data_IF_975472536473
#
_entry.id   IF_975472536473
#
_cell.length_a   1.000
_cell.length_b   1.000
_cell.length_c   1.000
_cell.angle_alpha   90.00
_cell.angle_beta   90.00
_cell.angle_gamma   90.00
#
_symmetry.space_group_name_H-M   'P 1'
#
loop_
_entity.id
_entity.type
_entity.pdbx_description
1 polymer ?
#
# COMPACT_ATOMS: atom_id res chain seq x y z
N UNK A 1 49.55 -1.26 24.16
CA UNK A 1 47.90 -1.54 24.65
C UNK A 1 47.10 -1.75 23.72
N UNK A 2 46.36 -2.87 23.34
CA UNK A 2 45.62 -3.28 22.36
C UNK A 2 44.28 -2.03 23.27
N UNK A 3 43.64 -1.45 22.53
CA UNK A 3 42.43 -0.27 23.12
C UNK A 3 41.32 -1.83 23.08
N UNK A 4 40.88 -1.89 24.09
CA UNK A 4 39.59 -3.14 24.74
C UNK A 4 38.73 -2.47 24.21
N UNK A 5 38.21 -2.80 22.69
CA UNK A 5 36.70 -2.31 22.11
C UNK A 5 35.43 -2.66 23.06
N UNK A 6 35.51 -1.07 23.66
CA UNK A 6 34.51 -1.66 25.01
C UNK A 6 33.05 -2.14 23.93
N UNK A 7 32.50 -3.34 23.74
CA UNK A 7 31.21 -3.39 23.50
C UNK A 7 30.05 -2.99 24.04
N UNK A 8 28.83 -2.15 23.31
CA UNK A 8 27.67 -1.51 23.87
C UNK A 8 27.18 -2.38 24.91
N UNK A 9 26.08 -1.99 25.89
CA UNK A 9 25.63 -2.42 26.89
C UNK A 9 24.14 -3.56 25.87
N UNK A 10 23.87 -4.74 26.27
CA UNK A 10 23.25 -5.63 26.01
C UNK A 10 21.60 -4.54 25.84
N UNK A 11 21.70 -4.39 26.37
CA UNK A 11 20.32 -3.48 26.76
C UNK A 11 20.10 -2.15 25.73
N UNK A 12 21.50 -2.04 25.68
CA UNK A 12 21.55 -0.47 24.18
C UNK A 12 21.00 -1.54 22.89
N UNK A 13 21.43 -2.78 22.92
CA UNK A 13 21.33 -3.48 21.16
C UNK A 13 19.58 -3.59 21.30
N UNK A 14 18.73 -4.17 23.06
CA UNK A 14 17.39 -4.43 23.03
C UNK A 14 16.73 -3.34 22.72
N UNK A 15 17.36 -1.66 23.37
CA UNK A 15 16.72 -1.17 23.11
C UNK A 15 16.65 -0.20 21.34
N UNK A 16 17.86 -0.40 20.35
CA UNK A 16 17.90 0.13 19.66
C UNK A 16 17.23 -0.84 18.30
N UNK A 17 17.27 -2.54 18.90
CA UNK A 17 15.99 -3.26 18.20
C UNK A 17 14.59 -3.03 18.38
N UNK A 18 14.32 -2.73 19.32
CA UNK A 18 12.63 -2.42 19.66
C UNK A 18 12.17 -0.92 19.50
N UNK A 19 13.20 -0.02 19.47
CA UNK A 19 13.25 1.22 18.62
C UNK A 19 12.70 0.62 16.86
N UNK A 20 13.71 0.26 16.70
CA UNK A 20 13.56 -0.38 14.88
C UNK A 20 12.16 -1.02 14.53
N UNK A 21 11.74 -2.04 15.52
CA UNK A 21 10.49 -2.76 15.44
C UNK A 21 9.30 -1.74 15.66
N UNK A 22 9.23 -0.71 16.60
CA UNK A 22 8.18 0.11 16.36
C UNK A 22 8.13 1.26 15.55
N UNK A 23 9.45 1.36 14.67
CA UNK A 23 9.57 2.46 13.71
C UNK A 23 8.51 1.33 12.57
N UNK A 24 9.00 0.45 12.03
CA UNK A 24 8.52 -0.52 11.07
C UNK A 24 6.96 -0.88 11.07
N UNK A 25 6.39 -0.83 12.98
CA UNK A 25 5.11 -1.02 13.18
C UNK A 25 4.09 0.25 12.86
N UNK A 26 4.81 1.62 13.01
CA UNK A 26 4.38 2.66 12.84
C UNK A 26 4.46 2.98 11.16
N UNK A 27 5.24 2.90 9.88
CA UNK A 27 4.94 2.68 9.10
C UNK A 27 4.43 1.85 8.33
N UNK A 28 3.52 1.08 8.84
CA UNK A 28 2.42 0.87 8.12
C UNK A 28 0.72 0.81 8.67
N UNK A 29 1.16 1.73 9.66
CA UNK A 29 -0.42 2.44 10.21
C UNK A 29 -1.47 2.95 8.92
N UNK A 30 -0.44 3.53 8.24
CA UNK A 30 -1.60 3.74 7.09
C UNK A 30 -2.48 3.16 6.46
N UNK A 31 -1.51 1.72 6.10
CA UNK A 31 -1.08 0.93 5.18
C UNK A 31 -2.82 -0.27 5.70
N UNK A 32 -3.26 -0.29 6.66
CA UNK A 32 -4.26 -0.81 7.53
C UNK A 32 -5.33 -0.04 8.15
N UNK A 33 -5.47 1.19 7.71
CA UNK A 33 -5.88 2.48 7.70
C UNK A 33 -7.64 2.15 7.79
N UNK A 34 -7.95 0.99 7.06
CA UNK A 34 -9.00 0.75 6.74
C UNK A 34 -10.18 0.04 7.66
N UNK A 35 -8.87 -0.70 8.02
CA UNK A 35 -9.53 -1.39 9.64
C UNK A 35 -8.95 -0.65 11.01
N UNK A 36 -9.92 -0.08 11.58
CA UNK A 36 -9.89 0.64 12.85
C UNK A 36 -9.16 0.28 14.18
N UNK A 37 -9.47 -0.93 13.99
CA UNK A 37 -8.93 -1.81 15.20
C UNK A 37 -7.44 -2.50 14.95
N UNK A 38 -7.24 -2.95 13.27
CA UNK A 38 -6.13 -3.08 13.52
C UNK A 38 -4.73 -1.89 13.21
N UNK A 39 -5.47 -0.97 12.54
CA UNK A 39 -4.63 -0.14 13.04
C UNK A 39 -4.18 1.04 14.23
N UNK A 40 -4.88 0.86 14.87
CA UNK A 40 -5.17 0.70 16.36
C UNK A 40 -3.74 0.52 17.07
N UNK A 41 -3.92 -1.16 16.74
CA UNK A 41 -2.93 -1.87 17.52
C UNK A 41 -1.43 -1.90 17.02
N UNK A 42 -1.63 -1.24 15.91
CA UNK A 42 -0.17 -1.16 15.17
C UNK A 42 0.47 0.69 16.03
N UNK A 43 -0.47 1.50 15.93
CA UNK A 43 -0.25 2.61 16.48
C UNK A 43 0.33 1.77 18.18
N UNK A 44 -0.61 1.19 18.84
CA UNK A 44 -0.17 0.87 20.10
C UNK A 44 0.63 0.19 20.06
N UNK A 45 1.12 -0.80 19.19
CA UNK A 45 2.19 -1.57 19.10
C UNK A 45 3.70 -0.99 18.78
N UNK A 46 3.90 0.42 17.78
CA UNK A 46 4.98 1.07 17.50
C UNK A 46 5.41 2.39 18.83
N UNK A 47 4.11 2.63 19.71
CA UNK A 47 4.45 3.23 20.55
C UNK A 47 5.04 2.55 21.96
N UNK A 48 4.50 1.52 22.36
CA UNK A 48 5.15 0.93 23.23
C UNK A 48 6.73 0.48 23.09
N UNK A 49 7.11 -0.32 21.99
CA UNK A 49 8.21 -0.74 21.70
C UNK A 49 9.32 0.80 21.33
N UNK A 50 9.07 1.48 20.58
CA UNK A 50 9.82 3.13 20.65
C UNK A 50 10.09 3.70 22.18
N UNK A 51 8.80 3.64 22.77
CA UNK A 51 8.86 4.30 24.25
C UNK A 51 9.98 3.70 25.44
N UNK A 52 9.40 1.98 25.04
CA UNK A 52 10.23 1.21 26.07
C UNK A 52 11.57 1.40 25.36
N UNK A 53 11.97 1.31 24.45
CA UNK A 53 13.48 1.42 23.75
C UNK A 53 14.11 2.60 24.24
N UNK A 54 13.55 3.95 23.91
CA UNK A 54 14.34 5.12 24.62
C UNK A 54 14.40 5.14 26.12
N UNK A 55 13.33 4.17 27.16
CA UNK A 55 13.69 4.39 28.76
C UNK A 55 14.46 3.39 28.39
N UNK A 56 14.72 2.51 27.60
CA UNK A 56 16.02 1.51 28.26
C UNK A 56 16.98 2.23 27.91
N UNK A 57 17.65 2.75 27.09
CA UNK A 57 18.64 4.05 26.35
C UNK A 57 19.11 4.61 28.10
N UNK A 58 17.64 5.37 28.35
CA UNK A 58 18.06 6.01 29.46
C UNK A 58 18.15 5.31 30.89
N UNK A 59 18.10 4.30 31.20
CA UNK A 59 17.45 3.91 32.47
C UNK A 59 17.84 2.49 31.94
N UNK A 60 18.99 2.23 33.40
CA UNK A 60 19.20 0.51 33.16
C UNK A 60 18.77 -0.29 34.45
N UNK A 61 17.95 -0.56 33.96
CA UNK A 61 17.27 -1.85 35.76
C UNK A 61 16.64 -2.93 35.59
N UNK A 62 17.00 -3.90 36.44
CA UNK A 62 15.63 -5.17 36.35
C UNK A 62 14.63 -4.86 35.85
N UNK A 63 13.73 -3.97 36.18
CA UNK A 63 12.33 -3.63 36.03
C UNK A 63 12.09 -3.18 34.58
N UNK A 64 13.04 -2.46 34.08
CA UNK A 64 13.14 -2.18 32.63
C UNK A 64 13.40 -2.92 31.68
N UNK A 65 14.18 -4.15 32.31
CA UNK A 65 14.48 -5.45 31.29
C UNK A 65 13.46 -6.30 31.34
N UNK A 66 12.87 -6.20 32.42
CA UNK A 66 11.63 -7.17 32.78
C UNK A 66 10.61 -6.48 31.76
N UNK A 67 10.09 -5.19 31.92
CA UNK A 67 9.25 -4.81 30.63
C UNK A 67 9.40 -4.63 29.44
N UNK A 68 11.12 -4.64 28.97
CA UNK A 68 11.17 -4.72 27.28
C UNK A 68 11.09 -6.90 27.14
N UNK A 69 11.34 -7.34 28.03
CA UNK A 69 10.69 -8.54 27.85
C UNK A 69 9.42 -8.93 27.28
N UNK A 70 8.43 -8.41 28.29
CA UNK A 70 7.22 -8.22 28.39
C UNK A 70 6.65 -7.69 26.91
N UNK A 71 7.06 -6.55 26.79
CA UNK A 71 6.20 -5.39 25.29
C UNK A 71 6.60 -6.31 24.32
N UNK A 72 8.37 -6.75 24.06
CA UNK A 72 8.49 -7.57 22.56
C UNK A 72 8.32 -8.89 22.79
N UNK A 73 7.91 -9.99 23.95
CA UNK A 73 7.19 -10.63 23.53
C UNK A 73 5.86 -10.82 23.06
N UNK A 74 5.14 -10.14 23.73
CA UNK A 74 4.26 -9.94 23.62
C UNK A 74 4.00 -9.96 22.21
N UNK A 75 4.49 -8.84 21.26
CA UNK A 75 4.04 -8.22 19.91
C UNK A 75 5.17 -9.64 18.83
N UNK A 76 5.80 -10.18 19.18
CA UNK A 76 6.13 -11.46 18.76
C UNK A 76 5.71 -12.83 18.55
N UNK A 77 4.67 -12.53 20.15
CA UNK A 77 4.14 -13.88 20.02
C UNK A 77 2.62 -13.78 19.34
N UNK A 78 2.23 -12.62 19.33
CA UNK A 78 1.09 -12.09 18.27
C UNK A 78 1.26 -12.00 16.84
N UNK A 79 2.35 -11.66 16.66
CA UNK A 79 2.90 -12.01 14.98
C UNK A 79 2.65 -13.81 15.22
N UNK A 80 2.98 -14.30 15.84
CA UNK A 80 3.24 -15.77 15.34
C UNK A 80 2.56 -16.16 15.66
N UNK A 81 1.19 -15.75 16.47
CA UNK A 81 -0.11 -16.20 16.39
C UNK A 81 -0.74 -15.80 14.92
N UNK A 82 -0.68 -15.03 14.31
CA UNK A 82 -1.36 -14.25 13.01
C UNK A 82 -0.36 -15.30 11.62
N UNK A 83 0.55 -15.96 11.93
CA UNK A 83 1.01 -16.70 11.02
C UNK A 83 0.35 -18.55 11.17
N UNK A 84 0.62 -18.69 12.24
CA UNK A 84 -0.46 -19.96 12.64
C UNK A 84 -1.68 -20.10 12.78
N UNK A 85 -2.94 -19.10 12.76
CA UNK A 85 -4.37 -19.08 13.20
C UNK A 85 -4.98 -17.75 12.67
N UNK A 86 -6.07 -17.46 12.56
CA UNK A 86 -6.42 -16.24 11.86
C UNK A 86 -7.37 -16.05 13.51
N UNK A 87 -7.67 -14.29 13.03
CA UNK A 87 -8.14 -13.94 13.95
C UNK A 87 -9.42 -13.24 13.67
N UNK A 88 -10.30 -13.99 13.74
CA UNK A 88 -11.34 -13.63 13.11
C UNK A 88 -12.42 -12.79 13.70
N UNK A 89 -12.19 -12.22 14.97
CA UNK A 89 -12.76 -11.14 15.68
C UNK A 89 -12.26 -9.42 15.27
N UNK A 90 -11.03 -9.61 14.23
CA UNK A 90 -10.32 -8.33 14.06
C UNK A 90 -10.41 -8.11 12.69
N UNK A 91 -10.79 -7.21 12.16
CA UNK A 91 -10.84 -6.94 10.62
C UNK A 91 -9.17 -6.56 10.10
N UNK A 92 -8.91 -7.55 8.86
CA UNK A 92 -8.19 -7.81 8.58
C UNK A 92 -6.72 -8.89 8.96
N UNK A 93 -7.57 -9.83 9.85
CA UNK A 93 -6.74 -10.71 10.43
C UNK A 93 -7.42 -12.15 10.30
N UNK A 94 -9.11 -12.09 8.99
CA UNK A 94 -9.57 -13.51 8.61
C UNK A 94 -8.80 -14.54 8.42
N UNK A 95 -7.90 -14.00 7.43
CA UNK A 95 -6.79 -15.21 7.19
C UNK A 95 -5.47 -15.14 7.71
N UNK A 96 -5.01 -16.49 7.57
CA UNK A 96 -3.84 -16.35 8.32
C UNK A 96 -2.65 -15.87 7.53
N UNK A 97 -2.03 -14.63 7.98
CA UNK A 97 -0.93 -13.66 7.15
C UNK A 97 0.32 -14.50 6.79
N UNK A 98 0.28 -14.31 5.45
CA UNK A 98 1.96 -14.94 4.98
C UNK A 98 3.33 -14.15 5.52
N UNK A 99 4.23 -14.90 5.37
CA UNK A 99 5.72 -14.12 6.19
C UNK A 99 6.40 -13.06 5.03
N UNK A 100 6.05 -11.80 5.35
CA UNK A 100 6.92 -10.73 4.45
C UNK A 100 8.18 -10.50 4.99
N UNK A 101 9.09 -9.97 4.58
CA UNK A 101 10.24 -9.47 4.91
C UNK A 101 9.97 -8.25 5.82
N UNK A 102 8.59 -7.35 5.59
CA UNK A 102 8.78 -5.91 6.90
C UNK A 102 8.34 -6.86 7.98
N UNK A 103 7.40 -7.90 7.93
CA UNK A 103 7.36 -8.27 9.21
C UNK A 103 7.80 -9.09 9.65
N UNK A 104 8.47 -9.86 8.97
CA UNK A 104 9.53 -10.83 9.56
C UNK A 104 10.37 -10.01 10.25
N UNK A 105 11.19 -8.99 9.64
CA UNK A 105 12.53 -8.36 10.31
C UNK A 105 11.51 -7.17 11.63
N UNK A 106 10.47 -6.96 11.52
CA UNK A 106 10.13 -6.27 12.71
C UNK A 106 9.81 -7.23 14.03
N UNK A 107 9.51 -8.72 13.65
CA UNK A 107 8.93 -9.72 14.70
C UNK A 107 10.57 -10.19 14.82
N UNK A 108 11.35 -10.19 14.23
CA UNK A 108 13.04 -10.83 14.53
C UNK A 108 13.64 -9.24 15.79
N UNK A 109 13.62 -8.82 15.38
CA UNK A 109 13.89 -7.56 15.53
C UNK A 109 13.17 -7.15 17.39
N UNK A 110 12.04 -7.28 17.90
CA UNK A 110 11.26 -8.06 18.73
C UNK A 110 11.70 -9.17 19.49
N UNK A 111 11.82 -10.38 18.68
CA UNK A 111 12.67 -11.44 19.07
C UNK A 111 14.02 -11.48 19.61
N UNK A 112 14.61 -10.40 18.76
CA UNK A 112 16.31 -10.30 19.78
C UNK A 112 16.33 -9.26 20.72
N UNK A 113 15.46 -8.12 20.90
CA UNK A 113 15.65 -7.09 22.02
C UNK A 113 14.86 -8.71 23.15
N UNK A 114 13.72 -9.86 22.69
CA UNK A 114 13.46 -10.38 23.93
C UNK A 114 14.71 -11.39 24.37
N UNK A 115 14.99 -12.11 23.71
CA UNK A 115 16.46 -13.19 23.58
C UNK A 115 17.71 -12.33 24.59
N UNK A 116 17.76 -10.84 24.48
CA UNK A 116 18.65 -10.19 24.93
C UNK A 116 18.26 -9.66 26.40
N UNK A 117 17.04 -8.90 26.72
CA UNK A 117 16.20 -8.77 27.99
C UNK A 117 16.40 -10.05 28.68
N UNK A 118 16.01 -11.17 28.24
CA UNK A 118 15.88 -12.43 28.92
C UNK A 118 17.61 -12.60 29.31
N UNK A 119 18.31 -12.78 28.35
CA UNK A 119 20.28 -12.35 29.46
C UNK A 119 20.31 -11.81 29.99
N UNK A 120 19.35 -10.72 29.91
CA UNK A 120 20.21 -9.03 30.70
C UNK A 120 19.77 -9.73 32.37
N UNK A 121 18.11 -10.30 32.06
CA UNK A 121 17.98 -10.43 33.68
C UNK A 121 18.63 -11.94 34.36
N UNK A 122 18.84 -12.64 33.43
CA UNK A 122 19.17 -14.11 34.01
C UNK A 122 21.27 -13.98 34.27
N UNK A 123 21.68 -12.56 33.87
CA UNK A 123 22.98 -12.37 34.38
C UNK A 123 23.34 -11.46 35.07
N UNK A 124 23.31 -11.84 36.46
CA UNK A 124 23.67 -11.03 37.91
C UNK A 124 24.51 -9.29 37.33
N UNK A 125 24.13 -8.64 37.72
CA UNK A 125 24.60 -7.06 37.47
C UNK A 125 24.78 -7.07 35.87
N UNK A 126 24.47 -7.60 34.60
CA UNK A 126 24.04 -6.96 33.67
C UNK A 126 22.96 -6.10 32.79
N UNK A 127 22.08 -5.58 34.28
CA UNK A 127 21.43 -4.61 34.02
C UNK A 127 21.50 -3.14 34.47
N UNK A 128 22.86 -3.09 35.27
CA UNK A 128 23.48 -2.25 36.03
C UNK A 128 24.31 -0.86 35.26
N UNK A 129 24.67 -1.20 34.30
CA UNK A 129 25.94 -0.10 33.39
C UNK A 129 25.05 -0.13 31.79
N UNK A 130 24.75 1.23 31.67
CA UNK A 130 24.28 1.39 30.40
C UNK A 130 26.00 2.43 30.21
N UNK A 131 26.57 1.48 28.82
CA UNK A 131 27.75 1.98 28.18
C UNK A 131 27.13 2.46 26.40
N UNK A 132 26.26 3.85 26.57
CA UNK A 132 26.36 4.46 24.83
C UNK A 132 27.50 4.62 24.14
N UNK A 133 28.64 4.37 24.93
CA UNK A 133 30.12 4.46 24.31
C UNK A 133 30.33 3.00 23.27
N UNK A 134 29.72 3.23 21.48
CA UNK A 134 29.87 2.42 20.56
C UNK A 134 28.35 1.70 20.13
N UNK A 135 27.14 2.60 20.35
CA UNK A 135 26.00 2.83 20.11
C UNK A 135 25.66 2.78 18.53
N UNK A 136 26.60 3.39 18.24
CA UNK A 136 26.57 3.69 16.33
C UNK A 136 26.31 2.20 16.01
N UNK A 137 27.28 1.28 15.92
CA UNK A 137 27.29 0.03 15.27
C UNK A 137 25.49 -0.51 15.31
N UNK A 138 24.94 -0.98 16.80
CA UNK A 138 23.79 -1.90 16.51
C UNK A 138 22.82 -0.51 16.25
N UNK A 139 22.99 0.51 16.34
CA UNK A 139 21.69 1.42 15.75
C UNK A 139 21.69 1.56 13.95
N UNK A 140 23.47 1.69 13.25
CA UNK A 140 23.53 1.16 11.96
C UNK A 140 22.75 -0.11 11.64
N UNK A 141 22.72 -0.88 12.32
CA UNK A 141 22.84 -2.30 11.58
C UNK A 141 21.12 -2.52 11.61
N UNK A 142 20.30 -2.11 13.20
CA UNK A 142 18.69 -2.33 13.23
C UNK A 142 18.59 -0.91 11.82
N UNK A 143 19.27 0.66 11.99
CA UNK A 143 18.41 1.03 10.58
C UNK A 143 18.75 0.45 9.31
N UNK A 144 19.69 -0.15 9.17
CA UNK A 144 19.81 -0.71 7.86
C UNK A 144 18.55 -1.76 7.26
N UNK A 145 18.84 -2.52 8.80
CA UNK A 145 17.41 -3.74 8.49
C UNK A 145 16.14 -2.94 8.49
N UNK A 146 15.74 -1.56 9.50
CA UNK A 146 14.30 -1.28 9.52
C UNK A 146 14.05 -0.52 8.77
N UNK A 147 14.62 0.80 7.59
CA UNK A 147 14.54 1.11 6.50
C UNK A 147 13.96 0.48 5.20
N UNK A 148 14.61 -0.01 4.79
CA UNK A 148 13.70 -1.26 4.11
C UNK A 148 12.83 -1.58 4.00
N UNK A 149 12.67 -2.15 5.70
CA UNK A 149 10.97 -2.71 6.17
C UNK A 149 10.33 -1.69 6.23
N UNK A 150 10.54 -0.49 6.67
CA UNK A 150 9.57 0.21 6.56
C UNK A 150 9.30 0.99 5.26
N UNK A 151 10.13 1.52 4.15
CA UNK A 151 10.05 1.48 3.10
C UNK A 151 8.84 0.57 2.57
N UNK A 152 9.58 -0.84 2.20
CA UNK A 152 8.45 -1.68 1.97
C UNK A 152 7.24 -2.23 2.56
N UNK A 153 7.10 -2.12 4.10
CA UNK A 153 5.82 -2.21 4.91
C UNK A 153 5.27 -1.60 4.50
N UNK A 154 5.22 -0.10 4.27
CA UNK A 154 4.79 0.92 3.95
C UNK A 154 4.10 1.49 2.77
N UNK A 155 4.95 0.23 1.65
CA UNK A 155 4.49 0.19 -0.04
C UNK A 155 4.04 -0.98 -0.13
N UNK A 156 4.52 -2.05 -0.11
CA UNK A 156 4.39 -3.47 -0.20
C UNK A 156 3.05 -4.76 0.19
N UNK A 157 2.41 -5.06 -0.33
CA UNK A 157 1.18 -5.74 0.70
C UNK A 157 0.35 -7.29 -0.08
N UNK A 158 0.11 -7.65 0.97
CA UNK A 158 -0.83 -8.78 0.56
C UNK A 158 -0.99 -9.91 -0.70
N UNK A 159 0.25 -10.87 -0.97
CA UNK A 159 0.69 -11.42 -1.84
C UNK A 159 -0.16 -13.24 -1.15
N UNK A 160 -1.51 -13.30 -1.57
CA UNK A 160 -2.28 -14.40 -1.68
C UNK A 160 -1.86 -15.83 -2.45
N UNK A 161 -1.32 -17.18 -1.92
CA UNK A 161 -1.24 -17.75 -2.62
C UNK A 161 -2.73 -18.71 -2.94
N UNK A 162 -3.25 -19.19 -3.91
CA UNK A 162 -3.80 -19.94 -4.58
C UNK A 162 -4.31 -21.23 -3.80
N UNK A 163 -5.11 -21.49 -3.73
CA UNK A 163 -5.94 -22.91 -3.02
C UNK A 163 -7.86 -22.63 -3.30
N UNK A 164 -8.13 -23.98 -3.79
CA UNK A 164 -9.52 -23.46 -4.25
C UNK A 164 -10.34 -24.56 -3.08
N UNK A 165 -11.84 -23.68 -3.88
CA UNK A 165 -13.08 -24.76 -3.36
C UNK A 165 -14.02 -24.54 -2.04
N UNK A 166 -15.21 -24.10 -2.48
CA UNK A 166 -16.50 -24.82 -1.46
C UNK A 166 -17.73 -23.81 -1.89
N UNK A 167 -18.39 -24.59 -3.67
CA UNK A 167 -19.85 -23.84 -3.40
C UNK A 167 -21.02 -23.88 -2.04
N UNK A 168 -21.25 -22.87 -2.57
CA UNK A 168 -23.40 -22.92 -2.23
C UNK A 168 -23.99 -21.81 -2.13
N UNK A 169 -24.93 -21.95 -2.82
CA UNK A 169 -25.88 -20.90 -3.39
C UNK A 169 -27.02 -20.36 -2.35
N UNK A 170 -27.58 -19.27 -1.64
CA UNK A 170 -29.16 -19.38 -1.94
C UNK A 170 -29.36 -17.99 -1.68
N UNK A 171 -30.54 -17.76 -2.43
CA UNK A 171 -31.63 -16.08 -2.76
C UNK A 171 -32.00 -15.59 -1.45
N UNK A 172 -31.76 -14.09 -1.59
CA UNK A 172 -32.35 -13.36 -0.61
C UNK A 172 -32.24 -11.80 -1.54
N UNK A 173 -33.72 -11.61 -1.89
CA UNK A 173 -34.23 -10.05 -2.31
C UNK A 173 -33.85 -9.17 -1.07
N UNK A 174 -32.53 -8.22 -1.42
CA UNK A 174 -32.83 -6.77 -0.10
C UNK A 174 -31.59 -6.09 -1.43
N UNK A 175 -32.12 -4.82 -1.75
CA UNK A 175 -30.98 -3.43 -1.97
C UNK A 175 -30.09 -4.32 -1.72
N UNK A 176 -29.25 -5.22 -2.45
CA UNK A 176 -27.73 -5.88 -1.75
C UNK A 176 -27.14 -4.85 -2.56
N UNK A 177 -25.87 -4.57 -1.26
CA UNK A 177 -24.74 -3.95 -1.80
C UNK A 177 -23.82 -4.81 -3.17
N UNK A 178 -23.18 -4.23 -3.77
CA UNK A 178 -23.45 -5.01 -5.26
C UNK A 178 -21.88 -5.63 -4.81
N UNK A 179 -22.47 -6.96 -4.63
CA UNK A 179 -21.15 -7.90 -3.87
C UNK A 179 -19.82 -7.60 -4.97
N UNK A 180 -18.65 -7.67 -4.54
CA UNK A 180 -17.63 -7.89 -5.24
C UNK A 180 -17.35 -8.81 -6.72
N UNK A 181 -16.83 -8.22 -7.69
CA UNK A 181 -16.38 -8.82 -8.79
C UNK A 181 -15.43 -9.51 -8.36
N UNK A 182 -15.66 -11.01 -8.57
CA UNK A 182 -14.28 -11.43 -8.33
C UNK A 182 -12.74 -11.10 -9.43
N UNK A 183 -11.57 -11.41 -8.45
CA UNK A 183 -10.33 -10.62 -9.78
C UNK A 183 -10.09 -11.49 -10.68
N UNK A 184 -10.31 -11.85 -11.64
CA UNK A 184 -10.05 -12.42 -12.89
C UNK A 184 -9.06 -12.30 -13.56
N UNK A 185 -7.69 -12.72 -13.92
CA UNK A 185 -6.11 -12.25 -14.59
C UNK A 185 -6.26 -12.44 -15.51
N UNK A 186 -5.87 -10.89 -16.09
CA UNK A 186 -5.83 -10.75 -17.16
C UNK A 186 -4.30 -10.78 -18.06
N UNK A 187 -4.25 -10.66 -19.27
CA UNK A 187 -2.89 -11.23 -20.12
C UNK A 187 -3.46 -10.55 -21.15
N UNK A 188 -2.87 -8.97 -21.33
CA UNK A 188 -3.20 -8.73 -22.79
C UNK A 188 -2.46 -9.45 -23.81
N UNK A 189 -1.77 -10.43 -24.10
CA UNK A 189 -1.08 -10.98 -25.36
C UNK A 189 -1.93 -12.58 -25.28
N UNK A 190 -3.09 -12.22 -25.09
CA UNK A 190 -4.16 -13.49 -24.87
C UNK A 190 -5.50 -13.20 -25.39
N UNK A 191 -6.08 -13.72 -25.92
CA UNK A 191 -7.52 -13.57 -26.28
C UNK A 191 -8.03 -12.19 -25.37
N UNK A 192 -9.13 -11.13 -25.53
CA UNK A 192 -9.38 -10.46 -24.24
C UNK A 192 -10.83 -10.99 -24.51
N UNK A 193 -11.19 -11.62 -22.76
CA UNK A 193 -12.31 -12.06 -23.21
C UNK A 193 -12.94 -11.92 -21.26
N UNK A 194 -13.80 -11.13 -21.55
CA UNK A 194 -14.47 -9.97 -19.75
C UNK A 194 -15.60 -11.22 -19.79
N UNK A 195 -16.26 -12.09 -20.15
CA UNK A 195 -17.36 -13.10 -20.07
C UNK A 195 -17.66 -13.43 -18.20
N UNK A 196 -18.82 -13.77 -18.26
CA UNK A 196 -19.03 -14.44 -16.91
C UNK A 196 -19.37 -14.21 -15.96
N UNK A 197 -19.21 -12.58 -15.66
CA UNK A 197 -19.88 -11.40 -14.98
C UNK A 197 -20.65 -11.37 -14.59
N UNK A 198 -21.45 -11.92 -13.49
CA UNK A 198 -23.19 -11.81 -13.21
C UNK A 198 -23.47 -10.22 -13.21
N UNK A 199 -24.94 -10.05 -13.72
CA UNK A 199 -25.50 -8.79 -14.26
C UNK A 199 -25.18 -8.01 -15.09
N UNK A 200 -23.59 -8.34 -16.21
CA UNK A 200 -23.47 -7.82 -16.86
C UNK A 200 -23.88 -8.48 -18.25
N UNK A 201 -24.40 -7.08 -19.31
CA UNK A 201 -25.01 -7.18 -20.48
C UNK A 201 -24.08 -7.53 -21.41
N UNK A 202 -24.61 -8.33 -22.99
CA UNK A 202 -23.89 -8.55 -24.00
C UNK A 202 -23.08 -7.43 -24.23
N UNK A 203 -23.40 -6.24 -24.32
CA UNK A 203 -23.24 -4.65 -25.16
C UNK A 203 -22.41 -4.13 -24.16
N UNK A 204 -22.70 -4.56 -22.63
CA UNK A 204 -21.41 -3.81 -21.65
C UNK A 204 -20.01 -4.56 -21.92
N UNK A 205 -20.16 -5.53 -21.93
CA UNK A 205 -18.69 -6.61 -22.11
C UNK A 205 -18.20 -6.15 -23.47
N UNK A 206 -18.97 -6.38 -24.34
CA UNK A 206 -18.72 -5.73 -25.83
C UNK A 206 -17.70 -4.43 -25.64
N UNK A 207 -18.28 -3.43 -25.37
CA UNK A 207 -17.71 -1.74 -24.74
C UNK A 207 -16.56 -1.67 -23.97
N UNK A 208 -16.63 -2.83 -22.83
CA UNK A 208 -15.50 -3.01 -22.48
C UNK A 208 -14.20 -3.75 -23.02
N UNK A 209 -14.78 -4.78 -23.68
CA UNK A 209 -13.61 -5.54 -24.49
C UNK A 209 -13.38 -4.28 -25.65
N UNK A 210 -13.88 -3.42 -26.34
CA UNK A 210 -13.14 -3.15 -27.04
C UNK A 210 -12.49 -1.67 -26.49
N UNK A 211 -12.72 -0.99 -25.78
CA UNK A 211 -12.04 0.13 -24.78
C UNK A 211 -10.51 -0.54 -24.62
N UNK A 212 -11.12 -2.04 -23.99
CA UNK A 212 -9.36 -2.63 -23.96
C UNK A 212 -8.73 -2.75 -25.13
N UNK A 213 -9.00 -3.16 -26.09
CA UNK A 213 -8.72 -3.81 -27.31
C UNK A 213 -7.63 -2.46 -28.05
N UNK A 214 -8.81 -0.87 -28.30
CA UNK A 214 -8.79 0.33 -28.63
C UNK A 214 -7.35 0.55 -27.87
N UNK A 215 -7.23 0.63 -26.43
CA UNK A 215 -6.29 1.09 -25.95
C UNK A 215 -4.66 0.63 -25.87
N UNK A 216 -5.04 -1.05 -26.08
CA UNK A 216 -3.28 -1.64 -25.94
C UNK A 216 -3.07 -1.60 -27.88
N UNK A 217 -3.87 -1.08 -28.77
CA UNK A 217 -3.17 -1.02 -30.46
C UNK A 217 -3.29 0.71 -29.99
N UNK A 218 -3.16 1.73 -29.62
CA UNK A 218 -3.34 2.92 -29.24
C UNK A 218 -2.02 3.37 -28.64
N UNK A 219 -2.34 3.18 -27.15
CA UNK A 219 -1.19 3.41 -26.23
C UNK A 219 0.63 3.48 -26.68
N UNK A 220 0.79 2.32 -27.57
CA UNK A 220 2.19 2.27 -27.85
C UNK A 220 3.16 3.23 -28.44
N UNK A 221 1.92 4.37 -28.52
CA UNK A 221 2.76 5.64 -29.13
C UNK A 221 2.83 6.40 -28.29
N UNK A 222 2.98 6.31 -27.02
CA UNK A 222 3.13 7.05 -25.97
C UNK A 222 4.34 6.40 -24.69
N UNK A 223 4.82 5.06 -25.36
CA UNK A 223 5.81 3.87 -24.79
C UNK A 223 6.84 5.00 -23.96
N UNK A 224 7.77 5.92 -24.43
CA UNK A 224 8.51 6.78 -24.54
C UNK A 224 7.86 8.25 -23.60
N UNK A 225 7.94 8.08 -22.47
CA UNK A 225 7.34 9.37 -21.46
C UNK A 225 7.39 10.69 -21.87
N UNK A 226 8.66 11.24 -22.45
CA UNK A 226 9.36 12.13 -23.35
C UNK A 226 8.19 12.51 -24.55
N UNK A 227 7.92 11.62 -25.02
CA UNK A 227 6.60 11.63 -26.27
C UNK A 227 5.64 12.29 -25.47
N UNK A 228 4.99 11.82 -24.46
CA UNK A 228 3.89 12.38 -23.88
C UNK A 228 4.42 13.73 -23.22
N UNK A 229 5.61 14.06 -22.55
CA UNK A 229 5.96 15.63 -22.39
C UNK A 229 6.00 16.43 -23.70
N UNK A 230 6.56 15.95 -24.76
CA UNK A 230 6.66 17.30 -25.80
C UNK A 230 4.78 17.37 -26.28
N UNK A 231 4.14 16.38 -26.02
CA UNK A 231 2.98 16.75 -26.37
C UNK A 231 1.88 17.13 -25.42
N UNK A 232 2.59 17.55 -24.39
CA UNK A 232 2.16 18.50 -23.30
C UNK A 232 1.31 17.75 -21.84
N UNK A 233 1.98 16.37 -21.79
CA UNK A 233 1.18 15.66 -20.16
C UNK A 233 2.22 15.63 -19.22
N UNK A 234 2.17 16.13 -18.10
CA UNK A 234 2.89 16.29 -16.79
C UNK A 234 3.01 15.41 -15.84
N UNK A 235 4.15 14.65 -15.36
CA UNK A 235 4.02 14.49 -14.45
C UNK A 235 3.26 14.82 -13.05
N UNK A 236 2.64 14.64 -12.47
CA UNK A 236 2.22 14.81 -11.00
C UNK A 236 2.99 14.62 -9.86
N UNK A 237 4.33 13.78 -9.85
CA UNK A 237 4.97 13.53 -9.24
C UNK A 237 5.15 12.62 -8.14
N UNK A 238 4.55 11.80 -8.18
CA UNK A 238 3.84 10.05 -7.57
C UNK A 238 4.59 9.13 -7.66
N UNK A 239 6.00 9.78 -8.47
CA UNK A 239 6.64 8.50 -8.66
C UNK A 239 7.07 7.21 -7.31
N UNK A 240 6.95 8.12 -6.46
CA UNK A 240 7.33 7.39 -5.50
C UNK A 240 6.44 6.17 -4.83
N UNK A 241 5.23 6.27 -5.27
CA UNK A 241 4.89 4.83 -5.75
C UNK A 241 5.11 3.27 -6.47
N UNK A 242 5.98 3.98 -7.07
CA UNK A 242 6.40 2.83 -7.97
C UNK A 242 5.50 3.02 -9.34
N UNK A 243 4.51 4.00 -9.15
CA UNK A 243 4.36 4.29 -10.55
C UNK A 243 3.88 5.74 -10.37
N UNK A 244 4.25 6.27 -11.87
CA UNK A 244 3.89 7.98 -11.83
C UNK A 244 3.12 8.45 -13.06
N UNK A 245 2.08 8.95 -12.63
CA UNK A 245 0.97 9.91 -13.68
C UNK A 245 1.15 10.34 -14.19
N UNK A 246 1.39 11.03 -16.09
CA UNK A 246 1.36 12.13 -16.80
C UNK A 246 0.23 12.61 -16.67
N UNK A 247 -0.28 13.85 -16.35
CA UNK A 247 -1.87 14.09 -16.88
C UNK A 247 -1.41 15.19 -17.77
N UNK A 248 -2.54 14.91 -19.01
CA UNK A 248 -2.64 16.70 -19.71
C UNK A 248 -3.88 17.40 -19.33
N UNK A 249 -3.87 18.38 -18.22
CA UNK A 249 -4.31 19.43 -17.84
C UNK A 249 -5.39 19.87 -18.71
N UNK A 250 -5.08 20.40 -19.81
CA UNK A 250 -5.82 20.83 -20.87
C UNK A 250 -7.44 19.73 -21.69
N UNK A 251 -7.10 18.61 -21.34
CA UNK A 251 -8.41 17.50 -21.41
C UNK A 251 -8.71 17.10 -20.26
N UNK A 252 -8.15 17.24 -19.09
CA UNK A 252 -9.34 16.81 -17.91
C UNK A 252 -11.05 17.59 -17.82
N UNK A 253 -10.95 18.48 -18.42
CA UNK A 253 -12.50 18.87 -18.54
C UNK A 253 -13.14 19.03 -19.80
N UNK A 254 -12.78 18.17 -20.51
CA UNK A 254 -13.27 18.16 -22.16
C UNK A 254 -14.35 17.03 -21.65
N UNK A 255 -15.20 17.05 -23.23
CA UNK A 255 -16.39 15.89 -23.17
C UNK A 255 -15.75 14.88 -23.50
N UNK A 256 -14.94 14.18 -24.15
CA UNK A 256 -14.52 13.00 -24.45
C UNK A 256 -14.13 11.52 -23.57
N UNK A 257 -15.30 11.28 -23.00
CA UNK A 257 -14.77 10.34 -22.03
C UNK A 257 -14.29 8.81 -23.03
N UNK A 258 -13.37 8.45 -22.03
CA UNK A 258 -12.78 7.39 -22.35
C UNK A 258 -12.26 6.74 -23.91
N UNK A 259 -11.34 8.05 -24.35
CA UNK A 259 -11.04 8.08 -25.59
C UNK A 259 -9.14 7.86 -25.69
N UNK A 260 -9.03 6.52 -26.44
CA UNK A 260 -7.99 6.48 -26.07
C UNK A 260 -6.84 6.97 -27.33
N UNK A 261 -7.23 7.87 -28.02
CA UNK A 261 -6.49 8.64 -29.10
C UNK A 261 -6.13 10.17 -28.06
N UNK A 262 -6.28 10.63 -26.90
CA UNK A 262 -6.57 11.72 -26.32
C UNK A 262 -6.66 11.55 -24.96
N UNK A 263 -5.68 10.78 -24.02
CA UNK A 263 -6.22 10.21 -22.79
C UNK A 263 -5.70 11.25 -21.64
N UNK A 264 -6.30 11.61 -20.98
CA UNK A 264 -6.35 12.25 -19.79
C UNK A 264 -4.99 12.44 -18.38
N UNK A 265 -4.41 10.86 -19.09
CA UNK A 265 -3.64 10.63 -18.10
C UNK A 265 -2.98 9.03 -18.72
N UNK A 266 -1.41 8.83 -18.43
CA UNK A 266 -0.41 7.76 -18.88
C UNK A 266 0.26 7.29 -17.64
N UNK A 267 0.12 6.59 -17.26
CA UNK A 267 0.74 5.42 -16.23
C UNK A 267 1.36 5.52 -16.19
N UNK A 268 2.94 5.16 -15.67
CA UNK A 268 4.32 4.42 -15.75
C UNK A 268 4.56 3.81 -14.89
N UNK A 269 5.33 2.53 -14.75
CA UNK A 269 5.62 2.52 -14.06
C UNK A 269 7.11 2.86 -13.48
N UNK A 270 7.70 2.96 -12.86
CA UNK A 270 9.11 3.20 -12.21
C UNK A 270 9.73 2.35 -11.83
N UNK A 271 11.24 1.97 -12.69
CA UNK A 271 11.60 0.89 -12.15
C UNK A 271 12.96 1.64 -11.01
N UNK A 272 13.79 0.55 -10.39
CA UNK A 272 14.47 0.84 -9.40
C UNK A 272 15.96 1.62 -9.97
N UNK A 273 16.09 1.80 -11.31
CA UNK A 273 17.11 2.52 -12.16
C UNK A 273 16.47 4.14 -12.33
N UNK A 274 15.04 4.09 -12.21
CA UNK A 274 14.43 5.10 -12.73
C UNK A 274 14.18 5.56 -14.20
N UNK A 275 13.68 4.17 -14.80
CA UNK A 275 13.50 3.89 -16.15
C UNK A 275 11.99 3.91 -15.52
N UNK A 276 11.26 4.34 -17.04
CA UNK A 276 9.53 4.46 -16.89
C UNK A 276 9.51 4.00 -18.24
N UNK A 277 8.22 2.92 -17.94
CA UNK A 277 7.43 1.69 -18.72
C UNK A 277 6.35 2.09 -18.39
N UNK A 278 5.73 2.09 -19.63
CA UNK A 278 3.77 2.50 -19.79
C UNK A 278 3.36 1.27 -19.54
N UNK A 279 2.02 1.53 -18.74
CA UNK A 279 1.83 0.20 -18.45
C UNK A 279 0.13 0.10 -18.19
N UNK A 280 -0.10 1.51 -17.63
CA UNK A 280 -1.49 1.63 -18.00
C UNK A 280 -2.10 3.40 -18.35
N UNK A 281 -2.97 3.23 -18.76
CA UNK A 281 -3.52 4.61 -19.23
C UNK A 281 -4.68 4.86 -18.00
N UNK A 282 -5.16 6.66 -17.41
CA UNK A 282 -6.01 6.41 -16.83
C UNK A 282 -7.16 7.53 -17.51
N UNK A 283 -8.17 6.97 -17.56
CA UNK A 283 -9.34 7.98 -18.39
C UNK A 283 -10.26 9.41 -17.39
N UNK A 284 -10.38 10.08 -16.98
CA UNK A 284 -11.07 11.07 -16.24
C UNK A 284 -11.82 11.36 -17.16
N UNK A 285 -13.02 11.56 -16.20
CA UNK A 285 -13.92 12.37 -16.45
C UNK A 285 -13.96 13.80 -15.55
N UNK A 286 -14.89 15.00 -16.67
CA UNK A 286 -15.34 16.19 -15.82
C UNK A 286 -15.03 15.83 -14.44
N UNK A 287 -14.38 17.14 -13.45
CA UNK A 287 -15.25 17.09 -12.18
C UNK A 287 -16.07 17.91 -11.61
N UNK A 288 -17.28 18.23 -12.63
CA UNK A 288 -18.46 18.17 -12.60
C UNK A 288 -19.45 17.23 -12.77
N UNK A 289 -18.72 15.80 -13.08
CA UNK A 289 -19.80 15.11 -13.57
C UNK A 289 -19.13 14.11 -11.71
N UNK A 290 -20.38 14.12 -11.09
CA UNK A 290 -20.50 13.26 -9.79
C UNK A 290 -20.20 11.82 -9.95
N UNK A 291 -19.34 11.36 -9.31
CA UNK A 291 -19.19 10.05 -9.36
C UNK A 291 -20.33 9.15 -9.27
N UNK A 292 -21.90 9.42 -8.88
CA UNK A 292 -22.86 8.64 -8.67
C UNK A 292 -23.11 8.65 -10.48
N UNK A 293 -22.96 10.01 -11.32
CA UNK A 293 -23.77 9.79 -12.25
C UNK A 293 -22.52 9.45 -13.67
N UNK A 294 -21.94 9.18 -13.25
CA UNK A 294 -20.28 8.06 -14.27
C UNK A 294 -21.14 7.40 -15.35
N UNK A 295 -20.66 7.26 -16.41
CA UNK A 295 -21.59 6.40 -17.36
C UNK A 295 -21.19 4.84 -17.22
N UNK A 296 -22.34 4.02 -17.14
CA UNK A 296 -22.62 2.82 -17.40
C UNK A 296 -21.92 1.94 -18.44
N UNK A 297 -20.81 2.10 -19.10
CA UNK A 297 -20.26 1.32 -20.03
C UNK A 297 -20.29 0.17 -20.43
N UNK A 298 -18.89 -0.36 -18.93
CA UNK A 298 -18.76 -1.81 -18.84
C UNK A 298 -19.60 -2.64 -18.22
N UNK A 299 -20.84 -1.91 -17.12
CA UNK A 299 -21.36 -2.50 -16.17
C UNK A 299 -20.09 -2.71 -15.02
N UNK A 300 -20.76 -3.98 -14.45
CA UNK A 300 -20.18 -4.52 -13.48
C UNK A 300 -18.44 -4.77 -13.84
N UNK A 301 -18.06 -4.23 -15.30
CA UNK A 301 -16.12 -4.87 -15.26
C UNK A 301 -15.84 -3.58 -15.27
N UNK A 302 -16.55 -2.61 -15.05
CA UNK A 302 -16.02 -1.08 -15.18
C UNK A 302 -16.16 -0.23 -13.56
N UNK A 303 -15.60 -0.35 -12.82
CA UNK A 303 -14.95 0.66 -11.69
C UNK A 303 -14.78 1.45 -11.28
N UNK A 304 -15.70 3.01 -11.08
CA UNK A 304 -15.32 4.58 -11.38
C UNK A 304 -14.64 4.52 -10.24
N UNK A 305 -13.64 5.30 -9.87
CA UNK A 305 -13.12 5.99 -8.29
C UNK A 305 -12.81 7.41 -8.38
N UNK A 306 -12.45 7.96 -7.15
CA UNK A 306 -12.30 9.31 -7.31
C UNK A 306 -10.95 9.59 -6.72
N UNK A 307 -10.51 10.13 -6.28
CA UNK A 307 -9.46 10.72 -5.07
C UNK A 307 -10.01 12.03 -3.87
N UNK A 308 -10.41 11.91 -3.17
CA UNK A 308 -10.98 13.29 -2.17
C UNK A 308 -9.89 13.47 -0.89
N UNK A 309 -8.71 12.72 -1.40
CA UNK A 309 -7.82 12.52 0.04
C UNK A 309 -6.36 13.29 -0.44
N UNK A 310 -6.56 13.76 -1.66
CA UNK A 310 -4.72 14.25 -2.34
C UNK A 310 -5.43 15.53 -2.29
N UNK A 311 -3.75 16.03 -1.72
CA UNK A 311 -3.54 17.09 -1.69
C UNK A 311 -1.96 17.66 -2.75
N UNK A 312 -2.17 18.85 -3.53
CA UNK A 312 -1.76 19.24 -4.43
C UNK A 312 -0.96 20.96 -4.16
N UNK A 313 0.16 20.92 -4.88
CA UNK A 313 0.74 22.06 -4.95
C UNK A 313 -0.22 23.00 -6.13
N UNK A 314 -0.28 24.51 -5.68
CA UNK A 314 -0.77 25.40 -6.32
C UNK A 314 -0.37 25.64 -7.98
N UNK A 315 -1.01 26.01 -8.93
CA UNK A 315 -0.41 26.29 -10.37
C UNK A 315 -0.93 25.67 -11.04
N UNK A 316 -0.81 25.99 -12.39
CA UNK A 316 -1.95 25.31 -13.71
C UNK A 316 -1.35 23.84 -14.21
N UNK A 317 -0.05 23.39 -13.33
CA UNK A 317 0.37 22.09 -13.27
C UNK A 317 0.59 21.98 -11.96
N UNK A 318 -0.20 21.27 -11.28
CA UNK A 318 -0.22 20.82 -9.49
C UNK A 318 0.25 19.48 -9.62
N UNK A 319 0.85 18.86 -8.89
CA UNK A 319 1.96 18.09 -8.40
C UNK A 319 1.01 17.63 -7.24
N UNK A 320 1.16 15.82 -6.73
CA UNK A 320 1.13 15.72 -5.53
C UNK A 320 1.99 15.54 -4.73
N UNK A 321 1.57 16.16 -3.25
CA UNK A 321 2.43 16.79 -2.44
C UNK A 321 1.91 16.54 -1.14
N UNK A 322 0.97 15.37 -0.96
CA UNK A 322 0.81 15.39 0.25
C UNK A 322 -1.09 14.55 0.26
N UNK A 323 -1.40 13.69 1.48
CA UNK A 323 -2.42 13.16 1.31
C UNK A 323 -3.63 13.56 3.12
N UNK A 324 -4.53 13.32 2.76
CA UNK A 324 -5.60 13.85 3.69
C UNK A 324 -6.37 12.95 3.67
N UNK A 325 -7.22 12.95 5.02
CA UNK A 325 -8.86 12.43 4.89
C UNK A 325 -9.66 12.64 4.27
N UNK A 326 -10.67 11.44 3.91
CA UNK A 326 -11.53 11.51 2.99
C UNK A 326 -12.34 13.17 3.34
N UNK A 327 -12.92 13.94 3.03
CA UNK A 327 -13.75 15.28 3.01
C UNK A 327 -12.66 16.08 3.97
N UNK A 328 -11.33 16.13 4.70
CA UNK A 328 -9.94 16.61 5.02
C UNK A 328 -9.59 17.84 4.27
N UNK A 329 -9.27 18.50 4.90
CA UNK A 329 -8.30 19.68 4.49
C UNK A 329 -7.24 19.80 4.20
N UNK A 330 -6.02 19.92 3.07
CA UNK A 330 -5.00 20.12 2.87
C UNK A 330 -4.21 21.68 3.73
N UNK A 331 -2.87 21.07 4.04
CA UNK A 331 -2.26 21.96 5.07
C UNK A 331 -1.72 23.11 4.02
N UNK A 332 -1.64 23.94 4.03
CA UNK A 332 -1.00 25.76 3.42
C UNK A 332 0.44 25.03 3.45
N UNK A 333 1.02 25.44 2.06
CA UNK A 333 0.43 26.10 1.06
C UNK A 333 -0.31 24.81 -0.17
N UNK A 334 -0.91 23.74 0.16
CA UNK A 334 -1.01 22.46 -0.64
C UNK A 334 -2.85 22.89 -0.56
N UNK A 335 -3.72 22.82 -1.84
CA UNK A 335 -4.90 22.94 -2.17
C UNK A 335 -5.54 21.53 -2.21
N UNK A 336 -6.86 21.08 -2.41
CA UNK A 336 -7.80 20.47 -2.80
C UNK A 336 -8.11 20.88 -4.19
N UNK A 337 -7.87 19.88 -5.18
CA UNK A 337 -8.53 19.80 -6.38
C UNK A 337 -9.80 18.81 -6.23
N UNK A 338 -10.75 19.92 -7.02
CA UNK A 338 -12.50 19.09 -7.49
C UNK A 338 -12.01 17.76 -8.32
N UNK A 339 -12.50 16.43 -7.56
CA UNK A 339 -12.09 14.87 -7.69
C UNK A 339 -12.93 14.86 -9.19
N UNK A 340 -12.24 14.15 -9.79
CA UNK A 340 -12.74 13.18 -11.41
C UNK A 340 -12.95 12.19 -11.29
N UNK A 341 -13.67 11.88 -11.51
CA UNK A 341 -13.93 10.17 -11.43
C UNK A 341 -13.30 9.44 -12.93
N UNK A 342 -12.56 8.41 -12.40
CA UNK A 342 -11.51 8.36 -13.44
C UNK A 342 -11.45 6.47 -13.17
N UNK A 343 -11.38 5.54 -14.54
CA UNK A 343 -10.87 4.15 -14.41
C UNK A 343 -9.35 4.19 -15.45
N UNK A 344 -8.94 3.15 -14.81
CA UNK A 344 -7.71 2.59 -14.87
C UNK A 344 -8.25 1.52 -16.22
N UNK A 345 -7.19 1.62 -17.28
CA UNK A 345 -6.84 0.43 -18.30
C UNK A 345 -5.27 0.13 -18.39
N UNK A 346 -5.45 -0.84 -18.07
CA UNK A 346 -3.99 -1.91 -18.12
C UNK A 346 -3.45 -2.60 -19.39
N UNK A 347 -2.18 -2.23 -19.45
CA UNK A 347 -2.01 -2.75 -21.31
C UNK A 347 -0.54 -3.74 -21.18
N UNK A 348 -0.64 -4.12 -19.32
CA UNK A 348 0.26 -5.16 -18.97
C UNK A 348 -0.74 -6.30 -18.08
N UNK A 349 -0.27 -7.55 -17.87
CA UNK A 349 -0.82 -8.53 -16.78
C UNK A 349 -1.51 -7.73 -15.91
N UNK A 350 -2.72 -8.03 -15.34
CA UNK A 350 -3.17 -8.01 -14.09
C UNK A 350 -4.17 -8.22 -13.45
N UNK A 351 -3.44 -9.29 -12.41
CA UNK A 351 -4.35 -10.15 -11.52
C UNK A 351 -5.53 -10.10 -11.18
N UNK A 352 -5.65 -8.91 -11.56
CA UNK A 352 -6.97 -8.22 -11.50
C UNK A 352 -8.42 -7.65 -12.17
N UNK A 353 -7.76 -8.08 -13.54
CA UNK A 353 -8.42 -7.61 -14.78
C UNK A 353 -7.55 -6.45 -15.24
N UNK A 354 -8.47 -5.97 -16.41
CA UNK A 354 -7.82 -4.72 -17.25
C UNK A 354 -8.55 -3.75 -16.38
N UNK A 355 -9.21 -3.54 -15.78
CA UNK A 355 -9.86 -2.62 -15.31
C UNK A 355 -9.33 -2.07 -13.80
N UNK A 356 -8.33 -2.69 -13.02
CA UNK A 356 -8.40 -2.88 -11.86
C UNK A 356 -7.79 -1.35 -11.70
N UNK A 357 -8.72 -0.56 -10.55
CA UNK A 357 -8.78 0.71 -9.83
C UNK A 357 -8.10 0.62 -8.88
N UNK A 358 -7.86 -0.32 -7.81
CA UNK A 358 -7.53 0.70 -6.50
C UNK A 358 -6.13 -0.09 -5.62
N UNK A 359 -5.53 0.54 -6.40
CA UNK A 359 -3.43 -0.47 -5.81
C UNK A 359 -2.82 0.84 -4.98
N UNK A 360 -2.06 0.72 -4.04
CA UNK A 360 -1.35 1.41 -3.54
C UNK A 360 -1.67 2.64 -1.82
N UNK A 361 -0.87 3.75 -2.07
CA UNK A 361 -1.54 4.69 -0.78
C UNK A 361 -2.02 5.62 -1.51
N UNK A 362 -3.64 5.89 -0.58
CA UNK A 362 -4.66 6.88 -1.16
C UNK A 362 -5.30 6.37 -2.00
N UNK A 363 -5.63 5.02 -1.92
CA UNK A 363 -6.44 4.40 -2.64
C UNK A 363 -8.01 4.79 -2.70
N UNK A 364 -8.31 5.27 -4.04
CA UNK A 364 -9.49 6.05 -3.97
C UNK A 364 -10.56 5.56 -4.02
N UNK A 365 -11.98 6.65 -4.04
CA UNK A 365 -13.02 6.04 -3.21
C UNK A 365 -13.96 5.32 -4.15
N UNK A 366 -14.95 4.40 -4.37
CA UNK A 366 -15.79 4.00 -5.02
C UNK A 366 -17.41 4.78 -4.52
N UNK A 367 -18.36 4.53 -5.53
CA UNK A 367 -19.80 4.87 -4.89
C UNK A 367 -19.85 4.52 -3.53
N UNK A 368 -21.10 5.52 -2.94
CA UNK A 368 -21.44 4.82 -1.41
C UNK A 368 -21.82 3.37 -1.64
N UNK A 369 -21.91 2.90 -0.85
CA UNK A 369 -22.39 1.00 -0.98
C UNK A 369 -21.83 0.02 -2.03
N UNK A 370 -20.77 0.44 -2.74
CA UNK A 370 -20.06 -0.66 -3.47
C UNK A 370 -18.92 -1.03 -2.45
N UNK A 371 -18.45 -2.17 -2.87
CA UNK A 371 -17.01 -2.31 -2.21
C UNK A 371 -16.32 -2.37 -3.85
N UNK A 372 -14.97 -2.14 -3.16
CA UNK A 372 -13.97 -1.95 -4.00
C UNK A 372 -12.94 -3.40 -4.77
N UNK A 373 -13.52 -2.91 -6.06
CA UNK A 373 -13.00 -4.41 -6.72
C UNK A 373 -11.72 -4.67 -6.81
N UNK A 374 -10.85 -5.59 -6.63
CA UNK A 374 -9.51 -5.77 -6.34
C UNK A 374 -8.58 -4.81 -5.29
N UNK A 375 -9.29 -4.81 -3.98
CA UNK A 375 -8.46 -4.13 -3.00
C UNK A 375 -7.74 -5.09 -2.46
N UNK A 376 -6.41 -5.48 -3.28
CA UNK A 376 -5.63 -5.58 -3.08
C UNK A 376 -4.30 -4.31 -2.32
N UNK A 377 -4.44 -3.66 -1.38
CA UNK A 377 -3.76 -2.93 -0.34
C UNK A 377 -2.71 -3.60 -0.58
N UNK A 378 -2.12 -3.14 -1.96
CA UNK A 378 -0.79 -2.90 -2.28
C UNK A 378 -0.83 -4.22 -3.94
N UNK A 379 0.06 -4.13 -4.59
CA UNK A 379 1.11 -4.22 -5.41
C UNK A 379 2.00 -5.51 -5.35
N UNK A 380 1.13 -6.56 -6.60
CA UNK A 380 1.77 -7.41 -7.42
C UNK A 380 2.67 -7.04 -7.79
N UNK A 381 4.14 -7.61 -6.96
CA UNK A 381 4.82 -7.80 -7.58
C UNK A 381 4.94 -9.40 -8.54
N UNK A 382 4.54 -8.90 -9.40
CA UNK A 382 4.30 -9.92 -10.77
C UNK A 382 6.25 -10.28 -11.01
N UNK A 383 6.36 -11.54 -10.80
CA UNK A 383 7.84 -12.25 -10.69
C UNK A 383 7.41 -12.75 -12.43
N UNK A 384 7.80 -12.07 -13.53
CA UNK A 384 7.48 -12.35 -14.97
C UNK A 384 9.33 -12.51 -15.20
N UNK A 385 9.31 -13.87 -15.50
CA UNK A 385 10.60 -14.48 -15.53
C UNK A 385 10.51 -13.79 -17.12
#
# INVERSE_FOLDING_TARGET
MPTATRCPSPLVIAACASIGAGGIHAAVIGTHAEHRILALLFVWSAALQAVWGIVALLRASPAVAAGGLAINAVMSGAWFVTRVSSVSWIGGLEDREPMRFADTACAGLGIIAVGIALGVLLTPGAAREIRLVNAGIPAFLVAALALPAMILGGTTVHGHADDAHGHSAADATGEVASAAVPPKPYNPTQPIDLSGVEGVTPEQQARAENLVAITLARLPAFADYRVAENLGWRSIGDELTGFEHFIKWDLIDDDDALNPDAPESLVYRVGTNGSRTLVSVMFLLPPNVPLGGVPDVGGRLMQWHIHDDLCFTPGATPRVAGVTTVGGSCTAPLEKLAPSPMIHVWIVPHPCGPFAALEGVGAGQVKDGETKWCDHAHGAAGTFS
#
